data_IF_967568401854
#
_entry.id   IF_967568401854
#
_cell.length_a   1.000
_cell.length_b   1.000
_cell.length_c   1.000
_cell.angle_alpha   90.00
_cell.angle_beta   90.00
_cell.angle_gamma   90.00
#
_symmetry.space_group_name_H-M   'P 1'
#
loop_
_entity.id
_entity.type
_entity.pdbx_description
1 polymer ?
#
# COMPACT_ATOMS: atom_id res chain seq x y z
N UNK A 1 -2.88 26.26 0.21
CA UNK A 1 -1.64 26.04 1.19
C UNK A 1 -0.72 25.01 0.63
N UNK A 2 0.47 25.22 0.99
CA UNK A 2 1.31 24.60 0.51
C UNK A 2 2.00 23.50 2.09
N UNK A 3 1.74 22.20 1.52
CA UNK A 3 1.70 21.28 3.08
C UNK A 3 3.21 20.59 2.70
N UNK A 4 3.53 20.52 3.78
CA UNK A 4 4.78 20.52 4.22
C UNK A 4 5.18 19.01 3.93
N UNK A 5 6.27 18.97 3.02
CA UNK A 5 6.95 17.62 2.50
C UNK A 5 6.14 16.18 3.81
N UNK A 6 6.85 16.73 4.75
CA UNK A 6 6.82 15.88 6.33
C UNK A 6 5.74 15.46 6.86
N UNK A 7 4.33 16.70 6.09
CA UNK A 7 3.14 16.42 6.30
C UNK A 7 2.57 15.56 5.28
N UNK A 8 3.12 15.51 4.40
CA UNK A 8 2.79 14.67 2.86
C UNK A 8 2.71 13.28 3.24
N UNK A 9 4.32 12.79 3.74
CA UNK A 9 4.66 11.37 3.87
C UNK A 9 4.04 10.86 5.41
N UNK A 10 3.78 11.61 6.20
CA UNK A 10 2.86 11.39 7.57
C UNK A 10 1.67 11.10 7.03
N UNK A 11 0.83 11.07 6.37
CA UNK A 11 -0.59 11.08 5.35
C UNK A 11 -0.56 10.42 4.26
N UNK A 12 0.68 9.49 4.12
CA UNK A 12 0.34 8.69 2.81
C UNK A 12 -0.46 7.62 3.31
N UNK A 13 -1.66 7.49 1.55
CA UNK A 13 -2.45 6.26 2.10
C UNK A 13 -1.45 5.14 2.59
N UNK A 14 -2.02 4.08 3.04
CA UNK A 14 -1.44 2.62 3.07
C UNK A 14 -1.59 1.93 1.43
N UNK A 15 -0.32 1.27 1.09
CA UNK A 15 -0.48 0.71 0.26
C UNK A 15 -1.16 0.13 -0.16
N UNK A 16 -2.31 -0.05 -1.23
CA UNK A 16 -3.36 -0.49 -1.87
C UNK A 16 -2.66 -1.96 -3.41
N UNK A 17 -3.31 -2.85 -2.96
CA UNK A 17 -3.21 -3.98 -4.23
C UNK A 17 -3.59 -3.59 -5.36
N UNK A 18 -2.84 -3.80 -6.59
CA UNK A 18 -3.30 -3.21 -8.16
C UNK A 18 -4.38 -3.87 -8.41
N UNK A 19 -4.49 -5.19 -8.01
CA UNK A 19 -5.70 -6.16 -8.52
C UNK A 19 -6.88 -5.84 -7.95
N UNK A 20 -7.34 -6.09 -6.38
CA UNK A 20 -7.84 -6.12 -5.65
C UNK A 20 -8.84 -5.27 -5.25
N UNK A 21 -7.36 -4.01 -4.94
CA UNK A 21 -8.00 -2.54 -4.56
C UNK A 21 -7.77 -2.48 -2.77
N UNK A 22 -8.19 -3.65 -2.21
CA UNK A 22 -7.33 -3.92 -0.75
C UNK A 22 -5.99 -3.43 -0.05
N UNK A 23 -6.14 -2.95 0.76
CA UNK A 23 -5.03 -2.27 1.43
C UNK A 23 -3.93 -3.77 1.54
N UNK A 24 -3.01 -3.77 1.67
CA UNK A 24 -2.01 -4.57 1.47
C UNK A 24 -1.21 -4.47 3.00
N UNK A 25 -2.08 -6.03 3.66
CA UNK A 25 -1.10 -6.14 5.27
C UNK A 25 0.27 -6.06 4.66
N UNK A 26 0.76 -5.57 5.99
CA UNK A 26 2.80 -5.79 6.12
C UNK A 26 3.26 -6.89 5.26
N UNK A 27 4.20 -6.84 3.89
CA UNK A 27 4.44 -7.62 3.19
C UNK A 27 5.56 -7.34 4.10
N UNK A 28 6.57 -8.23 4.19
CA UNK A 28 8.26 -8.80 4.60
C UNK A 28 8.84 -7.99 3.43
N UNK A 29 8.31 -7.87 2.16
CA UNK A 29 9.19 -7.57 1.18
C UNK A 29 8.69 -5.99 0.53
N UNK A 30 8.56 -5.23 0.56
CA UNK A 30 8.00 -3.93 0.59
C UNK A 30 8.02 -3.61 -1.06
N UNK A 31 8.16 -4.19 -1.82
CA UNK A 31 8.04 -4.15 -3.04
C UNK A 31 7.00 -4.52 -3.94
N UNK A 32 6.53 -5.16 -3.49
CA UNK A 32 5.27 -6.26 -4.13
C UNK A 32 3.99 -5.69 -3.84
N UNK A 33 3.17 -5.21 -5.06
CA UNK A 33 2.23 -5.03 -5.40
C UNK A 33 0.94 -5.53 -5.46
N UNK A 34 0.76 -6.61 -5.29
CA UNK A 34 -0.26 -7.39 -5.08
C UNK A 34 0.08 -8.32 -3.58
N UNK A 35 -1.39 -7.99 -2.65
CA UNK A 35 -1.79 -8.30 -1.44
C UNK A 35 -1.28 -10.20 -1.88
N UNK A 36 -1.31 -10.84 -0.28
CA UNK A 36 -1.14 -11.93 -0.09
C UNK A 36 -2.07 -12.92 -1.09
N UNK A 37 -3.60 -12.20 -0.57
CA UNK A 37 -4.99 -13.40 -0.86
C UNK A 37 -4.47 -13.53 -2.47
N UNK A 38 -4.49 -12.14 -3.43
CA UNK A 38 -4.34 -12.54 -4.86
C UNK A 38 -2.96 -13.23 -5.64
N UNK A 39 -1.72 -12.81 -4.84
CA UNK A 39 -0.53 -14.22 -5.15
C UNK A 39 -1.12 -15.63 -4.67
N UNK A 40 -2.14 -15.87 -3.73
CA UNK A 40 -2.28 -17.28 -3.38
C UNK A 40 -3.38 -17.88 -3.85
N UNK A 41 -4.16 -16.69 -4.37
CA UNK A 41 -5.52 -17.33 -5.67
C UNK A 41 -6.58 -17.79 -5.20
N UNK A 42 -6.69 -17.30 -4.15
CA UNK A 42 -8.45 -17.53 -3.20
C UNK A 42 -9.18 -16.65 -3.54
#
# INVERSE_FOLDING_TARGET
MIQSSVEFFKNLPPKQCTECGKKIEEQHECYGNHCDHCLSGE
#
